data_IF_639778489151
#
_entry.id   IF_639778489151
#
_cell.length_a   1.000
_cell.length_b   1.000
_cell.length_c   1.000
_cell.angle_alpha   90.00
_cell.angle_beta   90.00
_cell.angle_gamma   90.00
#
_symmetry.space_group_name_H-M   'P 1'
#
loop_
_entity.id
_entity.type
_entity.pdbx_description
1 polymer ?
#
# COMPACT_ATOMS: atom_id res chain seq x y z
N UNK A 1 -10.12 9.86 15.51
CA UNK A 1 -8.48 10.50 15.29
C UNK A 1 -8.49 10.53 14.24
N UNK A 2 -7.56 8.90 13.49
CA UNK A 2 -7.43 8.40 12.35
C UNK A 2 -8.29 8.90 11.15
N UNK A 3 -9.56 8.72 10.83
CA UNK A 3 -10.54 8.98 10.14
C UNK A 3 -10.76 10.19 10.32
N UNK A 4 -10.91 11.28 11.03
CA UNK A 4 -10.43 12.85 11.04
C UNK A 4 -9.98 13.57 10.15
N UNK A 5 -8.12 12.87 10.81
CA UNK A 5 -7.32 13.07 9.78
C UNK A 5 -7.40 12.94 8.11
N UNK A 6 -7.71 11.74 7.77
CA UNK A 6 -8.06 11.43 6.40
C UNK A 6 -9.22 12.11 5.89
N UNK A 7 -10.19 12.80 6.62
CA UNK A 7 -11.76 13.55 6.22
C UNK A 7 -10.67 14.97 5.67
N UNK A 8 -10.02 15.09 6.56
CA UNK A 8 -9.59 16.10 6.38
C UNK A 8 -8.63 16.79 5.97
N UNK A 9 -7.59 15.56 5.31
CA UNK A 9 -6.90 15.67 3.83
C UNK A 9 -7.66 15.80 2.88
N UNK A 10 -8.62 15.06 2.67
CA UNK A 10 -9.35 15.07 1.95
C UNK A 10 -10.29 16.39 1.42
N UNK A 11 -10.73 17.22 2.28
CA UNK A 11 -11.37 18.19 2.30
C UNK A 11 -10.43 19.56 1.87
N UNK A 12 -9.25 19.42 2.75
CA UNK A 12 -7.91 20.28 2.55
C UNK A 12 -7.85 20.18 1.10
N UNK A 13 -7.58 18.93 0.15
CA UNK A 13 -6.96 18.45 -0.99
C UNK A 13 -8.45 19.08 -2.07
N UNK A 14 -9.38 18.64 -1.79
CA UNK A 14 -10.55 19.14 -2.89
C UNK A 14 -10.65 20.50 -2.74
N UNK A 15 -10.08 21.21 -1.76
CA UNK A 15 -10.53 22.81 -1.60
C UNK A 15 -9.41 23.68 -2.08
N UNK A 16 -8.64 23.11 -3.04
CA UNK A 16 -7.14 23.54 -3.26
C UNK A 16 -6.16 24.14 -1.91
N UNK A 17 -6.48 23.88 -0.62
CA UNK A 17 -5.69 24.32 0.23
C UNK A 17 -4.78 23.24 0.59
N UNK A 18 -3.60 22.89 -0.25
CA UNK A 18 -2.49 22.14 -0.40
C UNK A 18 -1.67 22.45 0.75
N UNK A 19 -1.16 23.71 0.52
CA UNK A 19 -0.29 24.09 1.88
C UNK A 19 -0.93 23.66 3.47
N UNK A 20 -1.99 23.43 3.55
CA UNK A 20 -2.15 22.99 5.38
C UNK A 20 -2.28 21.45 5.29
N UNK A 21 -2.30 20.19 4.10
CA UNK A 21 -2.64 19.35 4.31
C UNK A 21 -1.37 18.42 5.18
N UNK A 22 -0.30 19.04 5.25
CA UNK A 22 0.90 18.71 6.03
C UNK A 22 0.94 18.08 7.47
N UNK A 23 -0.25 19.34 8.12
CA UNK A 23 -0.81 18.84 9.63
C UNK A 23 -1.51 17.66 10.21
N UNK A 24 -3.00 17.76 9.35
CA UNK A 24 -3.79 15.90 9.35
C UNK A 24 -2.44 15.01 9.08
N UNK A 25 -1.75 15.27 8.21
CA UNK A 25 -1.01 14.16 7.58
C UNK A 25 -0.24 13.03 8.11
N UNK A 26 0.95 14.09 9.05
CA UNK A 26 1.76 14.07 9.84
C UNK A 26 1.09 13.47 11.36
N UNK A 27 -0.01 14.10 11.22
CA UNK A 27 -0.64 13.45 12.63
C UNK A 27 -1.21 11.80 12.40
N UNK A 28 -1.74 11.31 11.10
CA UNK A 28 -2.05 10.36 10.68
C UNK A 28 -0.93 9.16 10.26
N UNK A 29 -0.03 9.69 9.77
CA UNK A 29 1.59 9.19 9.73
C UNK A 29 1.68 8.77 11.03
N UNK A 30 1.52 9.42 12.30
CA UNK A 30 2.25 8.99 13.58
C UNK A 30 1.16 7.83 14.08
N UNK A 31 0.05 8.52 13.70
CA UNK A 31 -0.48 7.56 14.36
C UNK A 31 -0.95 5.76 14.09
N UNK A 32 -0.48 5.70 12.42
CA UNK A 32 -0.51 4.82 11.55
C UNK A 32 1.02 3.63 12.09
N UNK A 33 1.87 4.35 12.41
CA UNK A 33 3.26 4.01 12.95
C UNK A 33 3.02 3.69 14.33
N UNK A 34 2.76 4.64 15.34
CA UNK A 34 2.59 3.90 16.48
C UNK A 34 1.45 2.15 16.53
N UNK A 35 0.22 2.67 16.02
CA UNK A 35 -0.86 1.16 15.44
C UNK A 35 0.37 0.03 15.14
N UNK A 36 1.58 0.65 14.20
CA UNK A 36 1.44 -0.93 13.39
C UNK A 36 2.93 -1.21 14.68
N UNK A 37 3.81 -0.72 15.22
CA UNK A 37 4.23 -1.01 16.43
C UNK A 37 3.74 -1.72 17.29
N UNK A 38 2.50 -0.87 18.08
CA UNK A 38 2.12 -1.30 19.22
C UNK A 38 1.13 -2.51 18.81
N UNK A 39 0.58 -2.95 17.90
CA UNK A 39 0.36 -4.13 17.38
C UNK A 39 1.32 -5.82 16.95
N UNK A 40 2.44 -5.23 17.50
CA UNK A 40 3.63 -6.33 17.40
C UNK A 40 4.12 -6.22 15.64
N UNK A 41 4.42 -5.56 15.11
CA UNK A 41 5.28 -5.41 13.78
C UNK A 41 6.12 -6.60 13.67
N UNK A 42 6.62 -6.79 14.61
CA UNK A 42 8.01 -7.88 14.40
C UNK A 42 7.66 -8.95 14.55
N UNK A 43 6.66 -9.33 15.82
CA UNK A 43 5.78 -10.52 16.17
C UNK A 43 4.83 -11.06 15.11
N UNK A 44 4.45 -10.46 14.15
CA UNK A 44 3.55 -10.65 12.83
C UNK A 44 4.53 -11.54 11.73
N UNK A 45 5.84 -11.53 11.20
CA UNK A 45 6.19 -12.12 10.98
C UNK A 45 6.67 -13.52 11.07
N UNK A 46 6.11 -14.01 12.33
CA UNK A 46 5.81 -15.40 12.49
C UNK A 46 4.59 -15.91 11.90
N UNK A 47 3.75 -14.87 11.09
CA UNK A 47 2.76 -15.88 10.12
C UNK A 47 2.82 -14.49 9.44
N UNK A 48 3.24 -15.34 8.05
CA UNK A 48 3.31 -15.03 6.89
C UNK A 48 2.07 -13.96 6.49
N UNK A 49 1.18 -14.73 6.53
CA UNK A 49 -0.80 -13.88 6.31
C UNK A 49 -0.70 -12.46 7.04
N UNK A 50 0.10 -12.52 8.62
CA UNK A 50 -0.35 -11.48 9.43
C UNK A 50 0.82 -10.06 9.01
N UNK A 51 1.83 -10.99 8.87
CA UNK A 51 3.12 -10.37 8.25
C UNK A 51 2.82 -8.97 6.89
N UNK A 52 1.86 -9.69 5.99
CA UNK A 52 1.27 -9.06 4.98
C UNK A 52 0.60 -7.71 5.23
N UNK A 53 -0.76 -7.94 6.30
CA UNK A 53 -1.19 -7.08 7.23
C UNK A 53 -0.90 -5.88 7.49
N UNK A 54 0.48 -5.85 8.27
CA UNK A 54 1.00 -5.30 8.93
C UNK A 54 2.15 -4.53 7.78
N UNK A 55 2.64 -5.37 7.20
CA UNK A 55 3.68 -4.07 6.47
C UNK A 55 2.59 -3.15 5.53
N UNK A 56 1.67 -3.87 4.56
CA UNK A 56 0.92 -2.74 3.72
C UNK A 56 0.01 -1.89 4.73
N UNK A 57 -0.19 -2.44 6.24
CA UNK A 57 -0.87 -1.12 7.09
C UNK A 57 0.36 0.00 6.94
N UNK A 58 2.04 -0.81 6.95
CA UNK A 58 2.84 0.52 7.55
C UNK A 58 3.01 1.11 6.31
N UNK A 59 2.79 1.04 4.71
CA UNK A 59 2.80 1.91 4.25
C UNK A 59 1.72 3.23 4.23
N UNK A 60 0.83 3.12 4.96
CA UNK A 60 -0.05 4.13 5.05
C UNK A 60 0.70 5.39 6.07
N UNK A 61 1.18 4.51 7.34
CA UNK A 61 2.07 5.98 7.26
C UNK A 61 3.15 6.25 6.31
N UNK A 62 3.65 5.69 5.53
CA UNK A 62 4.41 6.02 4.90
C UNK A 62 4.03 7.43 4.08
N UNK A 63 3.03 6.58 3.38
CA UNK A 63 2.14 7.45 2.37
C UNK A 63 1.96 9.07 2.55
N UNK A 64 1.23 8.79 4.13
CA UNK A 64 0.77 10.20 4.97
C UNK A 64 1.95 10.84 5.05
N UNK A 65 3.05 10.21 5.51
CA UNK A 65 4.71 11.13 5.82
C UNK A 65 4.97 11.75 4.56
N UNK A 66 4.58 10.70 3.31
CA UNK A 66 5.15 11.43 2.14
C UNK A 66 4.37 12.81 1.48
N UNK A 67 3.23 12.60 1.57
CA UNK A 67 2.21 13.68 1.52
C UNK A 67 2.49 15.09 2.50
N UNK A 68 2.59 14.72 3.75
CA UNK A 68 2.69 15.61 4.71
C UNK A 68 4.00 16.55 4.65
N UNK A 69 5.11 15.56 4.21
CA UNK A 69 6.56 16.49 3.58
C UNK A 69 6.35 17.22 2.52
N UNK A 70 5.62 16.49 1.47
CA UNK A 70 5.18 17.74 0.38
C UNK A 70 4.71 18.94 0.51
N UNK A 71 3.48 18.49 1.25
CA UNK A 71 2.57 19.94 1.83
C UNK A 71 3.26 20.58 2.65
N UNK A 72 4.41 20.29 3.30
CA UNK A 72 4.78 21.46 4.13
C UNK A 72 6.14 21.79 3.65
N UNK A 73 6.63 21.41 2.49
CA UNK A 73 7.68 21.77 1.81
C UNK A 73 7.00 23.06 0.36
N UNK A 74 5.62 22.55 0.09
CA UNK A 74 5.29 23.53 -0.75
C UNK A 74 4.76 24.78 0.05
N UNK A 75 3.81 24.33 1.49
CA UNK A 75 4.24 25.87 2.10
C UNK A 75 5.54 26.62 2.28
N UNK A 76 6.36 25.96 2.99
CA UNK A 76 7.54 26.55 3.21
C UNK A 76 8.36 27.50 1.69
N UNK A 77 7.96 26.61 0.34
CA UNK A 77 8.50 27.53 -0.51
C UNK A 77 7.41 28.42 -1.05
N UNK A 78 6.57 29.32 -0.73
CA UNK A 78 5.31 29.67 -0.97
C UNK A 78 4.80 29.25 -2.40
N UNK A 79 4.64 28.10 -2.14
CA UNK A 79 3.75 27.34 -3.12
C UNK A 79 4.50 27.27 -4.41
N UNK A 80 5.89 27.26 -4.04
CA UNK A 80 6.85 27.28 -5.81
C UNK A 80 7.06 25.90 -6.20
N UNK A 81 7.23 25.23 -5.04
CA UNK A 81 8.03 23.67 -4.70
C UNK A 81 7.10 22.80 -4.83
N UNK A 82 7.03 21.64 -6.10
CA UNK A 82 5.97 20.25 -5.58
C UNK A 82 7.57 19.66 -5.84
N UNK A 83 7.88 18.71 -5.08
CA UNK A 83 9.13 17.19 -4.72
C UNK A 83 8.75 16.27 -5.24
N UNK A 84 7.59 15.49 -4.47
CA UNK A 84 7.25 14.22 -4.61
C UNK A 84 6.34 13.56 -5.67
N UNK A 85 6.00 14.94 -6.80
CA UNK A 85 5.23 14.42 -7.63
C UNK A 85 3.50 13.80 -7.26
N UNK A 86 3.66 12.06 -7.69
CA UNK A 86 2.24 11.64 -7.29
C UNK A 86 3.34 10.13 -6.59
N UNK A 87 4.43 10.34 -5.47
CA UNK A 87 5.05 9.15 -5.12
C UNK A 87 4.17 8.88 -3.70
N UNK A 88 3.47 10.21 -2.97
CA UNK A 88 2.85 9.63 -1.65
C UNK A 88 1.54 9.19 -2.21
N UNK A 89 0.56 9.45 -3.28
CA UNK A 89 -0.55 8.52 -3.95
C UNK A 89 0.20 6.94 -4.04
N UNK A 90 1.01 6.90 -4.65
CA UNK A 90 1.06 5.44 -5.15
C UNK A 90 1.52 4.58 -4.52
N UNK A 91 2.37 5.42 -2.98
CA UNK A 91 2.76 4.59 -1.99
C UNK A 91 1.48 4.24 -1.25
N UNK A 92 0.54 4.88 -1.12
CA UNK A 92 -1.05 5.14 -0.56
C UNK A 92 -1.86 3.75 -1.62
N UNK A 93 -1.79 3.61 -2.78
CA UNK A 93 -2.71 2.92 -3.35
C UNK A 93 -1.90 1.51 -4.04
N UNK A 94 -0.83 1.67 -4.11
CA UNK A 94 0.30 0.63 -4.33
C UNK A 94 0.38 -0.07 -3.11
N UNK A 95 1.17 0.37 -2.40
CA UNK A 95 1.67 -0.04 -1.37
C UNK A 95 0.84 -0.37 -0.18
N UNK A 96 -0.37 0.74 0.06
CA UNK A 96 -1.18 -0.01 1.16
C UNK A 96 -2.69 -0.83 0.78
N UNK A 97 -3.04 0.06 -0.18
CA UNK A 97 -4.86 -0.42 -0.73
C UNK A 97 -4.72 -1.92 -1.41
N UNK A 98 -3.42 -1.77 -2.48
CA UNK A 98 -3.41 -3.37 -3.21
C UNK A 98 -3.01 -4.28 -2.21
N UNK A 99 -1.95 -3.66 -1.53
CA UNK A 99 -1.07 -4.84 -0.72
C UNK A 99 -1.94 -5.49 0.43
N UNK A 100 -2.59 -4.14 1.05
CA UNK A 100 -4.35 -5.00 2.32
C UNK A 100 -4.94 -5.65 1.03
N UNK A 101 -5.47 -5.59 0.45
CA UNK A 101 -6.10 -6.15 -0.52
C UNK A 101 -6.28 -7.75 -1.15
N UNK A 102 -4.82 -7.98 -1.61
CA UNK A 102 -3.99 -9.13 -1.71
C UNK A 102 -4.40 -9.99 -1.00
N UNK A 103 -3.78 -9.46 0.61
CA UNK A 103 -3.47 -10.54 2.04
C UNK A 103 -5.45 -10.11 2.23
N UNK A 104 -6.03 -9.25 2.32
CA UNK A 104 -6.99 -9.98 2.47
C UNK A 104 -8.30 -10.56 1.90
N UNK A 105 -8.33 -10.71 0.72
CA UNK A 105 -9.08 -11.17 -0.36
C UNK A 105 -8.59 -12.83 0.09
N UNK A 106 -6.65 -12.90 -0.54
CA UNK A 106 -6.61 -14.16 -0.53
C UNK A 106 -6.71 -14.74 1.09
N UNK A 107 -6.99 -14.08 1.92
CA UNK A 107 -7.63 -14.65 3.29
C UNK A 107 -8.78 -14.98 3.63
N UNK A 108 -9.61 -14.14 3.08
CA UNK A 108 -10.98 -14.66 3.02
C UNK A 108 -11.47 -15.72 1.71
N UNK A 109 -10.75 -15.49 0.62
CA UNK A 109 -11.08 -16.89 -0.06
C UNK A 109 -10.27 -18.43 0.11
N UNK A 110 -9.40 -18.12 0.97
CA UNK A 110 -9.04 -20.02 1.69
C UNK A 110 -10.16 -19.95 2.49
N UNK A 111 -10.07 -19.18 3.78
CA UNK A 111 -11.14 -19.44 4.92
C UNK A 111 -12.09 -19.70 4.40
N UNK A 112 -13.07 -19.24 3.28
CA UNK A 112 -14.57 -19.57 2.74
C UNK A 112 -13.99 -21.28 2.38
N UNK A 113 -13.56 -21.54 1.77
CA UNK A 113 -13.11 -22.27 0.64
C UNK A 113 -12.82 -24.00 1.96
N UNK A 114 -12.54 -23.97 3.09
CA UNK A 114 -12.32 -24.93 3.92
C UNK A 114 -11.13 -25.00 3.63
N UNK A 115 -9.93 -24.24 3.35
CA UNK A 115 -8.50 -24.70 3.49
C UNK A 115 -7.57 -24.41 4.48
N UNK A 116 -6.59 -24.85 4.81
CA UNK A 116 -6.27 -24.40 5.88
C UNK A 116 -5.61 -22.60 5.47
N UNK A 117 -5.74 -21.88 6.83
CA UNK A 117 -5.50 -20.60 6.54
C UNK A 117 -4.17 -20.22 6.48
N UNK A 118 -3.56 -20.43 5.49
CA UNK A 118 -1.95 -20.52 5.23
C UNK A 118 -1.76 -19.87 4.09
N UNK A 119 -0.66 -18.98 4.36
CA UNK A 119 0.10 -18.01 2.96
C UNK A 119 0.80 -18.69 2.60
N UNK A 120 1.06 -19.22 1.10
CA UNK A 120 1.78 -20.26 0.39
C UNK A 120 2.77 -18.98 -0.19
N UNK A 121 3.79 -20.07 -0.45
CA UNK A 121 4.94 -19.34 -0.59
C UNK A 121 5.19 -18.45 -2.24
N UNK A 122 4.15 -18.83 -3.24
CA UNK A 122 4.05 -18.28 -4.06
C UNK A 122 2.62 -16.99 -4.02
N UNK A 123 2.16 -16.78 -3.24
CA UNK A 123 1.68 -15.80 -2.95
C UNK A 123 2.47 -14.52 -1.59
N UNK A 124 3.36 -15.23 -1.58
CA UNK A 124 4.29 -14.63 -1.01
C UNK A 124 4.96 -13.75 -1.94
N UNK A 125 5.27 -14.24 -2.58
CA UNK A 125 6.28 -13.46 -3.82
C UNK A 125 5.66 -12.90 -5.00
N UNK A 126 4.14 -12.98 -4.99
CA UNK A 126 3.21 -11.91 -5.44
C UNK A 126 2.89 -10.70 -4.69
N UNK A 127 3.17 -11.05 -3.19
CA UNK A 127 3.10 -9.98 -2.45
C UNK A 127 4.54 -8.65 -2.48
N UNK A 128 5.82 -9.28 -2.39
CA UNK A 128 7.09 -8.94 -2.55
C UNK A 128 7.02 -8.26 -3.50
N UNK A 129 6.23 -8.69 -5.11
CA UNK A 129 6.21 -7.82 -6.50
C UNK A 129 5.49 -6.59 -6.75
N UNK A 130 4.62 -6.80 -5.44
CA UNK A 130 3.55 -5.98 -5.32
C UNK A 130 4.66 -4.64 -4.39
N UNK A 131 5.29 -4.94 -3.30
CA UNK A 131 6.02 -4.53 -2.67
C UNK A 131 7.17 -3.68 -4.02
N UNK A 132 8.18 -4.29 -4.73
CA UNK A 132 8.34 -4.12 -5.74
C UNK A 132 8.49 -3.00 -6.74
N UNK A 133 7.03 -3.25 -7.46
CA UNK A 133 6.48 -2.54 -7.67
C UNK A 133 6.10 -1.26 -7.38
N UNK A 134 6.14 -1.56 -6.12
CA UNK A 134 5.57 0.13 -5.46
C UNK A 134 7.24 1.12 -5.17
N UNK A 135 8.26 0.25 -4.66
CA UNK A 135 9.27 1.38 -4.77
C UNK A 135 9.79 1.58 -5.67
N UNK A 136 9.91 0.53 -7.05
CA UNK A 136 10.19 1.14 -8.76
C UNK A 136 9.28 2.15 -8.83
N UNK A 137 8.22 2.28 -8.52
CA UNK A 137 7.09 3.46 -9.13
C UNK A 137 7.56 4.64 -8.14
N UNK A 138 7.96 4.81 -7.23
CA UNK A 138 8.14 5.85 -5.83
C UNK A 138 9.74 6.45 -5.98
N UNK A 139 11.01 5.61 -6.13
CA UNK A 139 11.98 5.78 -6.18
C UNK A 139 12.80 6.75 -7.20
N UNK A 140 12.16 7.16 -8.81
CA UNK A 140 12.70 8.51 -9.52
C UNK A 140 11.96 9.31 -8.92
N UNK A 141 10.80 9.46 -7.79
CA UNK A 141 10.44 10.95 -7.66
C UNK A 141 11.21 11.34 -6.32
N UNK A 142 11.63 10.16 -5.60
CA UNK A 142 12.20 10.61 -4.33
C UNK A 142 13.95 10.81 -4.39
N UNK A 143 14.65 10.22 -5.91
CA UNK A 143 15.88 10.54 -6.30
C UNK A 143 15.84 10.82 -7.19
N UNK A 144 16.17 12.31 -7.04
CA UNK A 144 17.17 13.37 -8.55
C UNK A 144 17.74 12.28 -9.63
N UNK A 145 19.05 11.43 -8.68
CA UNK A 145 19.43 10.79 -9.83
C UNK A 145 19.27 9.43 -10.74
N UNK A 146 17.85 9.31 -10.36
CA UNK A 146 17.21 8.65 -10.86
C UNK A 146 16.44 8.52 -12.44
N UNK A 147 16.20 10.20 -12.32
CA UNK A 147 15.52 11.17 -13.00
C UNK A 147 15.24 10.66 -14.49
N UNK A 148 16.42 10.72 -15.17
CA UNK A 148 16.62 9.79 -16.45
C UNK A 148 16.35 8.93 -16.55
N UNK A 149 15.64 7.75 -15.43
CA UNK A 149 15.26 6.45 -15.89
C UNK A 149 13.55 6.17 -15.72
N UNK A 150 12.98 7.54 -16.04
CA UNK A 150 11.80 7.46 -14.94
C UNK A 150 10.57 7.03 -15.50
N UNK A 151 10.99 7.40 -16.87
CA UNK A 151 9.93 6.56 -18.07
C UNK A 151 10.10 5.00 -18.10
N UNK A 152 11.13 4.48 -18.03
CA UNK A 152 11.08 3.08 -18.15
C UNK A 152 11.19 2.08 -16.82
N UNK A 153 11.18 3.64 -15.42
CA UNK A 153 10.67 2.56 -13.79
C UNK A 153 9.19 2.58 -13.79
N UNK A 154 8.78 3.53 -14.41
CA UNK A 154 7.51 3.82 -14.41
C UNK A 154 6.56 2.59 -15.63
N UNK A 155 7.10 1.74 -16.28
CA UNK A 155 6.54 1.49 -17.64
C UNK A 155 7.03 -0.15 -16.37
N UNK A 156 8.27 -0.31 -16.08
CA UNK A 156 8.70 -1.06 -15.42
C UNK A 156 7.69 -1.69 -14.07
N UNK A 157 7.49 -0.39 -12.97
CA UNK A 157 6.54 -1.03 -12.05
C UNK A 157 5.50 -1.30 -12.46
N UNK A 158 4.60 -0.65 -13.92
CA UNK A 158 3.21 -1.23 -14.53
C UNK A 158 2.88 -2.76 -14.79
N UNK A 159 3.87 -3.34 -15.16
CA UNK A 159 4.48 -4.31 -15.72
C UNK A 159 4.96 -5.53 -14.62
N UNK A 160 5.34 -5.08 -13.56
CA UNK A 160 5.36 -5.89 -12.50
C UNK A 160 4.25 -5.59 -11.49
N UNK A 161 3.37 -4.96 -11.56
CA UNK A 161 1.85 -4.78 -11.13
C UNK A 161 1.22 -6.02 -11.28
N UNK A 162 1.22 -5.84 -13.00
CA UNK A 162 0.22 -6.13 -13.72
C UNK A 162 0.45 -8.11 -13.83
N UNK A 163 1.63 -8.34 -13.58
CA UNK A 163 2.11 -9.78 -14.18
C UNK A 163 1.73 -10.56 -12.81
N UNK A 164 1.61 -9.44 -11.64
CA UNK A 164 1.84 -10.04 -10.10
C UNK A 164 0.20 -9.86 -9.82
N UNK A 165 -0.58 -9.19 -10.44
CA UNK A 165 -1.98 -8.95 -10.35
C UNK A 165 -2.98 -10.64 -10.75
N UNK A 166 -2.32 -10.36 -12.39
CA UNK A 166 -3.16 -11.72 -12.93
C UNK A 166 -2.46 -12.99 -12.40
N UNK A 167 -1.28 -12.97 -12.35
CA UNK A 167 -0.66 -14.73 -11.86
C UNK A 167 -2.32 -14.80 -10.09
N UNK A 168 -1.73 -13.73 -9.36
CA UNK A 168 -2.77 -14.13 -8.27
C UNK A 168 -4.30 -13.98 -8.51
N UNK A 169 -4.72 -13.39 -9.58
CA UNK A 169 -6.28 -13.47 -9.97
C UNK A 169 -6.37 -14.78 -11.10
N UNK A 170 -5.67 -15.81 -11.70
CA UNK A 170 -5.71 -16.61 -11.98
C UNK A 170 -5.63 -18.15 -10.78
N UNK A 171 -4.66 -17.82 -9.56
CA UNK A 171 -4.50 -18.77 -8.72
C UNK A 171 -5.24 -18.95 -7.88
N UNK A 172 -5.77 -17.73 -7.41
CA UNK A 172 -7.30 -17.95 -6.52
C UNK A 172 -8.88 -17.47 -6.92
N UNK A 173 -9.00 -17.47 -8.51
CA UNK A 173 -10.60 -16.72 -9.44
C UNK A 173 -11.21 -18.45 -9.61
N UNK A 174 -10.28 -19.35 -9.70
CA UNK A 174 -11.15 -20.90 -9.77
C UNK A 174 -11.34 -21.47 -8.36
N UNK A 175 -10.93 -21.19 -7.18
CA UNK A 175 -11.69 -21.53 -6.16
C UNK A 175 -13.19 -21.08 -6.12
N UNK A 176 -13.37 -19.83 -6.31
CA UNK A 176 -14.97 -19.19 -6.27
C UNK A 176 -15.77 -20.61 -7.03
N UNK A 177 -15.34 -20.98 -7.96
CA UNK A 177 -16.17 -21.95 -9.10
C UNK A 177 -16.42 -22.91 -8.86
N UNK A 178 -15.24 -23.69 -7.81
CA UNK A 178 -15.57 -25.39 -7.04
C UNK A 178 -15.74 -25.33 -5.67
N UNK A 179 -16.63 -26.43 -5.95
CA UNK A 179 -16.91 -27.08 -4.22
C UNK A 179 -15.65 -26.65 -3.36
N UNK A 180 -16.37 -26.32 -2.11
CA UNK A 180 -15.49 -26.71 -0.93
C UNK A 180 -14.97 -27.68 -0.76
N UNK A 181 -13.85 -28.11 -0.22
CA UNK A 181 -12.85 -28.56 0.18
C UNK A 181 -12.97 -29.54 1.28
N UNK A 182 -13.91 -29.24 2.05
CA UNK A 182 -14.42 -29.69 3.23
C UNK A 182 -15.81 -30.34 3.15
N UNK A 183 -16.26 -30.21 1.92
CA UNK A 183 -17.83 -31.05 2.28
C UNK A 183 -18.79 -30.02 2.22
N UNK A 184 -18.66 -29.13 3.08
CA UNK A 184 -18.96 -27.78 3.59
C UNK A 184 -20.33 -27.41 2.54
N UNK A 185 -21.58 -26.81 2.52
CA UNK A 185 -22.03 -25.84 1.87
C UNK A 185 -21.19 -24.51 1.34
N UNK A 186 -21.23 -24.15 0.21
CA UNK A 186 -20.42 -22.85 -0.59
C UNK A 186 -19.80 -23.57 -1.46
#
# INVERSE_FOLDING_TARGET
LMLTCSAAHGLLQLSGLIQYVWAPDFTLALCALYLSIRWGFLRSFQVSLLAVLHISFAWLSIAMLLYGLQSYIYMDSEGSTLILGLAPLHALVIGYFTSMVLGMASRVTVGHSGRPLEMDKFTWQLFLGFQASTAVRILPEILPVLGHFTAILYLLAGLIWLACFILWAVHYIPIYWRPRIDGKPG
#
